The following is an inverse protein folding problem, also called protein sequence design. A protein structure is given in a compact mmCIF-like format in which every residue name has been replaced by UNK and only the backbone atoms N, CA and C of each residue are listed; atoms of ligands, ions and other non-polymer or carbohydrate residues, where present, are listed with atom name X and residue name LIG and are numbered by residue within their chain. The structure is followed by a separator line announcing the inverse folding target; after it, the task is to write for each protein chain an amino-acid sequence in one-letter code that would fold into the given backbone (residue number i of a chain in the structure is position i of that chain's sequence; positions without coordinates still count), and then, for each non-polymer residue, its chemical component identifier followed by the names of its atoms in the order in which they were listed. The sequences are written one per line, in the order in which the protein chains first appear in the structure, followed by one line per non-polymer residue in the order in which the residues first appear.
data_IF_261138376816
#
_entry.id   IF_261138376816
#
_cell.length_a   1.000
_cell.length_b   1.000
_cell.length_c   1.000
_cell.angle_alpha   90.00
_cell.angle_beta   90.00
_cell.angle_gamma   90.00
#
_symmetry.space_group_name_H-M   'P 1'
#
loop_
_entity.id
_entity.type
_entity.pdbx_description
1 polymer ?
#
# COMPACT_ATOMS: atom_id res chain seq x y z
N UNK A 1 -10.91 6.21 12.77
CA UNK A 1 -9.84 6.99 12.31
C UNK A 1 -9.38 7.46 13.57
N UNK A 2 -9.07 7.10 15.01
CA UNK A 2 -8.50 7.80 15.97
C UNK A 2 -8.32 7.00 16.50
N UNK A 3 -6.68 6.33 16.32
CA UNK A 3 -6.42 5.09 17.47
C UNK A 3 -4.42 5.40 16.87
N UNK A 4 -3.67 6.23 16.97
CA UNK A 4 -2.48 5.90 16.79
C UNK A 4 -1.38 6.87 17.29
N UNK A 5 -2.22 7.50 18.89
CA UNK A 5 -0.97 8.13 19.55
C UNK A 5 -0.60 7.93 20.19
N UNK A 6 -0.80 6.68 20.91
CA UNK A 6 -0.50 6.04 22.29
C UNK A 6 0.35 5.32 22.24
N UNK A 7 0.59 4.27 21.33
CA UNK A 7 2.44 3.58 21.37
C UNK A 7 3.46 4.75 21.15
N UNK A 8 3.56 5.83 20.71
CA UNK A 8 4.76 6.55 20.55
C UNK A 8 5.38 7.22 22.15
N UNK A 9 4.47 7.33 22.87
CA UNK A 9 4.73 7.86 24.25
C UNK A 9 5.69 6.88 25.38
N UNK A 10 5.01 5.52 24.75
CA UNK A 10 5.74 4.42 25.76
C UNK A 10 7.07 3.82 25.18
N UNK A 11 6.97 4.35 23.41
CA UNK A 11 8.49 3.89 23.10
C UNK A 11 9.65 4.70 23.83
N UNK A 12 9.20 6.19 23.63
CA UNK A 12 9.78 7.21 23.80
C UNK A 12 10.03 7.35 25.61
N UNK A 13 9.45 6.63 26.60
CA UNK A 13 9.62 6.36 28.16
C UNK A 13 10.29 5.60 28.46
N UNK A 14 10.32 4.66 27.01
CA UNK A 14 11.73 3.57 27.42
C UNK A 14 12.93 4.01 27.24
N UNK A 15 12.48 4.54 26.17
CA UNK A 15 14.03 5.28 25.85
C UNK A 15 14.24 6.31 26.62
N UNK A 16 14.04 6.93 26.99
CA UNK A 16 14.88 8.02 28.22
C UNK A 16 14.99 7.23 29.82
N UNK A 17 14.04 6.17 30.05
CA UNK A 17 14.64 5.51 31.10
C UNK A 17 15.94 4.50 31.17
N UNK A 18 16.67 4.03 29.64
CA UNK A 18 17.39 3.50 29.35
C UNK A 18 18.85 4.48 29.28
N UNK A 19 18.23 5.73 28.70
CA UNK A 19 19.64 6.62 28.69
C UNK A 19 19.01 7.32 30.35
N UNK A 20 18.42 7.07 31.17
CA UNK A 20 18.54 7.88 32.66
C UNK A 20 19.41 6.41 33.46
N UNK A 21 19.10 5.57 33.25
CA UNK A 21 19.89 3.56 33.67
C UNK A 21 21.67 4.22 33.24
N UNK A 22 21.94 4.04 31.86
CA UNK A 22 23.31 4.98 31.60
C UNK A 22 23.97 5.66 32.38
N UNK A 23 23.23 6.97 32.75
CA UNK A 23 23.65 7.95 32.75
C UNK A 23 24.06 7.52 34.74
N UNK A 24 23.03 6.72 35.28
CA UNK A 24 23.29 6.59 36.61
C UNK A 24 24.36 5.61 36.57
N UNK A 25 24.85 4.32 35.78
CA UNK A 25 25.92 3.64 35.54
C UNK A 25 27.30 4.22 35.40
N UNK A 26 27.12 5.59 34.17
CA UNK A 26 27.83 6.23 34.12
C UNK A 26 28.44 7.05 35.56
N UNK A 27 27.64 7.50 35.81
CA UNK A 27 27.98 8.52 37.52
C UNK A 27 28.32 7.23 38.80
N UNK A 28 27.74 5.56 38.61
CA UNK A 28 28.86 4.73 39.72
C UNK A 28 30.07 4.80 39.08
N UNK A 29 30.27 4.63 37.53
CA UNK A 29 31.74 4.16 37.45
C UNK A 29 32.44 5.65 37.20
N UNK A 30 32.46 6.80 37.74
CA UNK A 30 33.16 7.70 37.82
C UNK A 30 33.08 8.06 38.89
N UNK A 31 32.80 7.60 40.38
CA UNK A 31 33.00 7.33 41.32
C UNK A 31 33.30 7.13 42.35
N UNK A 32 33.73 5.54 41.13
CA UNK A 32 34.84 4.63 41.43
C UNK A 32 36.59 4.81 41.07
N UNK A 33 36.71 6.04 40.48
CA UNK A 33 38.11 6.80 40.27
C UNK A 33 38.48 7.89 41.53
N UNK A 34 37.83 8.17 42.60
CA UNK A 34 38.33 8.67 42.95
C UNK A 34 39.10 8.27 44.16
N UNK A 35 40.90 8.36 43.65
CA UNK A 35 41.61 7.93 45.09
C UNK A 35 41.92 8.61 46.31
N UNK A 36 41.71 7.72 48.02
CA UNK A 36 41.36 8.65 48.59
C UNK A 36 43.03 9.52 48.77
N UNK A 37 42.73 10.71 48.40
CA UNK A 37 43.90 11.72 49.31
C UNK A 37 43.43 11.55 50.66
N UNK A 38 43.83 10.55 51.51
CA UNK A 38 43.57 10.55 52.81
C UNK A 38 44.79 10.30 53.52
N UNK A 39 46.08 11.75 53.01
CA UNK A 39 47.35 11.72 54.02
C UNK A 39 47.15 11.11 55.39
N UNK A 40 47.03 10.28 56.10
CA UNK A 40 47.20 10.01 57.79
C UNK A 40 48.48 11.04 58.42
N UNK A 41 48.18 12.23 58.28
CA UNK A 41 49.25 13.11 58.87
C UNK A 41 49.30 12.33 60.03
N UNK A 42 50.95 11.95 59.85
CA UNK A 42 51.72 12.36 61.41
C UNK A 42 51.47 12.47 62.63
N UNK A 43 50.70 11.64 63.12
CA UNK A 43 50.45 11.51 64.74
C UNK A 43 50.78 10.36 64.86
N UNK A 44 51.73 9.57 65.14
CA UNK A 44 52.42 8.83 66.32
C UNK A 44 53.73 8.17 65.91
N UNK A 45 54.62 9.30 65.54
CA UNK A 45 55.72 9.17 65.99
C UNK A 45 56.23 9.75 67.77
N UNK A 46 55.46 9.02 69.07
CA UNK A 46 56.22 9.73 70.15
C UNK A 46 57.55 8.74 69.77
N UNK A 47 58.56 10.16 69.47
CA UNK A 47 59.86 9.73 70.10
C UNK A 47 60.43 8.97 71.25
N UNK A 48 60.27 7.93 70.86
CA UNK A 48 61.92 6.92 71.67
C UNK A 48 62.56 7.05 70.32
N UNK A 49 63.28 8.30 69.98
CA UNK A 49 64.30 8.48 70.26
C UNK A 49 64.90 7.52 71.40
N UNK A 50 65.44 6.40 71.41
CA UNK A 50 66.39 5.85 71.96
C UNK A 50 67.61 6.27 71.19
N UNK A 51 67.58 8.12 71.69
CA UNK A 51 68.93 8.54 71.54
C UNK A 51 69.60 7.86 72.82
N UNK A 52 70.64 6.64 72.57
CA UNK A 52 71.45 6.28 72.94
C UNK A 52 72.33 8.07 73.58
N UNK A 53 72.48 7.64 75.01
CA UNK A 53 73.06 8.76 75.53
C UNK A 53 74.35 9.28 74.96
N UNK A 54 74.55 9.84 73.74
CA UNK A 54 75.98 10.27 73.63
C UNK A 54 76.80 10.31 75.13
N UNK A 55 77.37 9.35 75.51
CA UNK A 55 78.21 9.01 76.64
C UNK A 55 79.66 10.05 75.62
N UNK A 56 79.53 10.69 76.45
CA UNK A 56 80.75 12.06 76.14
C UNK A 56 81.89 10.50 77.06
N UNK A 57 82.50 9.34 76.70
CA UNK A 57 83.18 8.79 77.59
C UNK A 57 84.47 9.37 77.50
N UNK A 58 84.82 9.94 78.63
CA UNK A 58 86.10 10.49 79.31
C UNK A 58 87.20 9.97 78.66
N UNK A 59 88.17 10.40 78.43
CA UNK A 59 88.92 9.32 77.08
C UNK A 59 90.40 9.25 78.55
N UNK A 60 90.37 7.56 77.90
CA UNK A 60 90.86 7.04 78.28
C UNK A 60 92.26 7.28 79.40
N UNK A 61 92.39 6.85 80.76
CA UNK A 61 93.96 7.43 81.39
C UNK A 61 94.94 6.61 80.96
N UNK A 62 96.45 7.13 80.53
CA UNK A 62 97.59 6.66 79.65
C UNK A 62 97.21 5.40 79.94
N UNK A 63 97.58 4.59 81.05
CA UNK A 63 97.46 3.66 81.90
C UNK A 63 96.94 2.28 81.14
N UNK A 64 95.46 3.36 80.87
CA UNK A 64 94.55 2.15 80.58
C UNK A 64 94.56 2.38 79.43
N UNK A 65 94.78 3.26 78.31
CA UNK A 65 95.19 3.30 76.82
C UNK A 65 96.35 2.03 76.73
N UNK A 66 97.28 2.03 77.42
CA UNK A 66 98.56 1.27 76.83
C UNK A 66 97.95 0.00 77.57
N UNK A 67 97.18 -0.54 78.90
CA UNK A 67 96.34 -1.61 79.20
C UNK A 67 95.44 -2.39 77.73
N UNK A 68 94.91 -0.92 77.02
CA UNK A 68 93.32 -1.74 76.36
C UNK A 68 94.61 -1.88 75.11
N UNK A 69 94.99 -1.28 74.38
CA UNK A 69 96.19 -1.08 73.57
C UNK A 69 96.84 -2.77 73.02
N UNK A 70 97.51 -2.99 74.38
CA UNK A 70 98.03 -3.93 74.75
C UNK A 70 97.16 -5.49 74.49
N UNK A 71 96.04 -5.15 74.85
CA UNK A 71 94.78 -6.39 74.35
C UNK A 71 94.57 -6.59 73.13
N UNK A 72 94.09 -5.25 72.76
CA UNK A 72 93.89 -4.88 71.77
C UNK A 72 95.00 -5.31 70.30
N UNK A 73 96.05 -5.59 70.63
CA UNK A 73 97.50 -6.23 69.73
C UNK A 73 97.37 -7.45 70.41
N UNK A 74 97.25 -8.16 71.03
CA UNK A 74 96.72 -9.43 71.22
C UNK A 74 95.57 -10.10 70.54
N UNK A 75 94.52 -9.43 70.70
CA UNK A 75 93.39 -9.60 70.13
C UNK A 75 93.53 -9.86 68.86
N UNK A 76 94.27 -8.63 67.79
CA UNK A 76 94.74 -8.58 66.38
C UNK A 76 95.70 -9.80 66.18
N UNK A 77 96.02 -10.14 66.80
CA UNK A 77 97.70 -11.40 66.77
C UNK A 77 96.76 -12.69 66.97
N UNK A 78 95.91 -12.93 67.84
CA UNK A 78 95.05 -14.05 68.10
C UNK A 78 94.10 -14.12 66.87
N UNK A 79 93.26 -13.16 66.04
CA UNK A 79 92.69 -13.06 65.07
C UNK A 79 93.79 -13.25 63.69
N UNK A 80 94.33 -12.89 63.69
CA UNK A 80 95.75 -12.79 62.50
C UNK A 80 96.20 -14.74 62.45
N UNK A 81 96.03 -15.21 63.53
CA UNK A 81 96.56 -16.83 63.65
C UNK A 81 95.08 -17.44 63.16
N UNK A 82 93.64 -17.09 63.62
CA UNK A 82 92.08 -17.66 62.69
C UNK A 82 92.31 -17.60 61.99
N UNK A 83 93.26 -16.28 60.86
CA UNK A 83 93.05 -16.45 59.05
C UNK A 83 94.33 -17.13 58.91
N UNK A 84 95.37 -17.71 59.21
CA UNK A 84 96.37 -18.62 58.86
C UNK A 84 95.66 -20.11 58.97
N UNK A 85 94.80 -20.26 60.17
CA UNK A 85 94.10 -21.49 60.26
C UNK A 85 93.26 -22.24 59.30
N UNK A 86 92.43 -20.64 58.64
CA UNK A 86 91.03 -21.23 57.42
C UNK A 86 91.41 -20.45 56.50
N UNK A 87 92.55 -20.83 55.35
CA UNK A 87 93.10 -19.82 54.22
C UNK A 87 92.05 -19.29 53.31
N UNK A 88 90.89 -18.96 52.93
CA UNK A 88 89.82 -18.76 52.10
C UNK A 88 90.03 -17.36 51.63
N UNK A 89 90.20 -16.69 50.50
CA UNK A 89 89.90 -15.67 50.00
C UNK A 89 88.52 -15.01 49.60
N UNK A 90 88.66 -13.73 50.75
CA UNK A 90 87.70 -12.82 50.55
C UNK A 90 87.21 -12.05 49.42
N UNK A 91 86.64 -13.01 48.67
CA UNK A 91 85.73 -11.36 47.18
C UNK A 91 85.52 -9.92 47.37
N UNK A 92 85.69 -9.58 46.70
CA UNK A 92 85.66 -7.95 47.22
C UNK A 92 84.08 -7.39 46.80
N UNK A 93 83.29 -8.71 46.01
CA UNK A 93 82.09 -8.03 45.88
C UNK A 93 81.19 -8.12 46.91
N UNK A 94 81.40 -8.82 48.24
CA UNK A 94 81.01 -8.62 49.71
C UNK A 94 81.73 -7.89 50.37
N UNK A 95 81.94 -6.26 50.14
CA UNK A 95 82.45 -5.15 50.81
C UNK A 95 81.38 -4.91 51.57
N UNK A 96 81.59 -4.66 53.20
CA UNK A 96 80.96 -4.61 54.56
C UNK A 96 80.33 -3.16 54.70
N UNK A 97 81.21 -2.18 53.53
CA UNK A 97 80.68 -0.39 53.93
C UNK A 97 79.81 -0.16 53.55
N UNK A 98 78.67 0.61 54.49
CA UNK A 98 77.57 0.55 54.23
C UNK A 98 76.37 0.40 53.25
N UNK A 99 75.96 0.20 52.73
CA UNK A 99 75.01 0.15 51.70
C UNK A 99 73.94 0.42 51.92
N UNK A 100 72.79 1.06 51.13
CA UNK A 100 71.44 1.16 51.33
C UNK A 100 70.69 -0.16 51.32
N UNK A 101 69.32 -0.52 51.99
CA UNK A 101 68.34 -1.23 52.01
C UNK A 101 68.46 -1.67 50.39
N UNK A 102 67.77 -0.73 49.14
CA UNK A 102 67.76 -0.58 48.19
C UNK A 102 68.80 -1.48 47.55
N UNK A 103 70.28 -1.17 47.90
CA UNK A 103 71.11 -1.46 46.85
C UNK A 103 71.45 -3.15 47.71
N UNK A 104 71.21 -3.30 48.65
CA UNK A 104 71.58 -4.74 49.17
C UNK A 104 70.50 -5.52 49.35
N UNK A 105 69.01 -5.44 49.01
CA UNK A 105 68.18 -6.33 48.99
C UNK A 105 67.17 -6.20 47.64
N UNK A 106 67.76 -4.72 46.55
CA UNK A 106 67.61 -4.83 46.07
C UNK A 106 67.51 -5.42 44.55
N UNK A 107 66.66 -6.31 43.37
CA UNK A 107 66.48 -6.78 42.43
C UNK A 107 68.17 -6.89 41.33
N UNK A 108 68.90 -7.31 41.85
CA UNK A 108 70.46 -7.40 40.71
C UNK A 108 69.61 -7.57 39.15
N UNK A 109 70.03 -6.97 37.98
CA UNK A 109 69.73 -6.99 36.94
C UNK A 109 70.03 -8.37 36.04
N UNK A 110 70.71 -9.14 37.01
CA UNK A 110 71.13 -10.39 36.54
C UNK A 110 69.72 -11.79 36.85
N UNK A 111 69.40 -12.42 35.25
CA UNK A 111 68.35 -13.20 35.97
C UNK A 111 68.82 -14.72 36.48
N UNK A 112 67.47 -14.50 37.45
CA UNK A 112 67.45 -15.66 38.34
C UNK A 112 67.48 -17.14 37.87
N UNK A 113 68.48 -17.91 37.37
CA UNK A 113 68.69 -18.89 36.52
C UNK A 113 68.90 -19.99 37.68
N UNK A 114 68.58 -21.53 37.61
CA UNK A 114 68.34 -22.44 38.60
C UNK A 114 69.83 -22.99 38.48
N UNK A 115 70.59 -22.61 37.82
CA UNK A 115 71.91 -23.68 37.74
C UNK A 115 73.19 -22.60 37.25
N UNK A 116 73.64 -21.90 38.75
CA UNK A 116 74.55 -20.95 38.59
C UNK A 116 76.45 -21.89 38.37
N UNK A 117 75.97 -22.75 39.92
CA UNK A 117 77.24 -23.41 39.97
C UNK A 117 77.94 -24.25 38.58
N UNK A 118 77.22 -24.90 37.82
CA UNK A 118 77.48 -25.37 36.70
C UNK A 118 77.99 -24.74 35.38
N UNK A 119 78.04 -23.45 35.84
CA UNK A 119 78.74 -22.45 34.57
C UNK A 119 79.52 -21.99 35.14
N UNK A 120 80.28 -22.60 36.14
CA UNK A 120 81.56 -21.97 36.76
C UNK A 120 81.23 -20.54 37.76
N UNK A 121 80.21 -20.29 37.93
CA UNK A 121 79.71 -19.00 38.52
C UNK A 121 79.59 -19.39 40.21
N UNK A 122 80.28 -17.92 40.54
CA UNK A 122 80.33 -18.10 42.24
C UNK A 122 78.85 -18.37 43.37
N UNK A 123 78.53 -19.15 44.24
CA UNK A 123 77.35 -19.10 44.75
C UNK A 123 76.50 -17.91 45.09
N UNK A 124 75.27 -17.96 45.11
CA UNK A 124 74.72 -16.26 45.20
C UNK A 124 74.92 -16.31 46.72
N UNK A 125 74.95 -17.12 47.44
CA UNK A 125 75.13 -17.58 49.07
C UNK A 125 76.88 -17.74 49.60
N UNK A 126 77.22 -16.89 50.38
CA UNK A 126 78.27 -17.23 51.05
C UNK A 126 78.52 -18.43 50.74
N UNK A 127 79.86 -19.38 51.57
CA UNK A 127 80.04 -20.25 51.88
C UNK A 127 80.28 -20.31 53.64
N UNK A 128 80.05 -20.76 53.94
CA UNK A 128 80.53 -20.57 55.77
C UNK A 128 81.59 -20.04 56.08
N UNK A 129 82.90 -20.74 55.35
CA UNK A 129 84.68 -20.58 55.77
C UNK A 129 84.53 -18.79 55.12
N UNK A 130 83.84 -18.83 54.02
CA UNK A 130 84.20 -17.17 53.00
C UNK A 130 83.51 -15.84 53.90
N UNK A 131 82.25 -16.69 54.63
CA UNK A 131 81.45 -15.18 55.73
C UNK A 131 82.01 -15.42 56.77
N UNK A 132 83.16 -16.38 57.58
CA UNK A 132 83.71 -16.11 58.83
C UNK A 132 85.07 -15.53 58.15
N UNK A 133 85.67 -15.10 57.44
CA UNK A 133 87.22 -14.81 57.10
C UNK A 133 86.77 -13.37 56.41
N UNK A 134 85.48 -13.03 56.03
CA UNK A 134 84.31 -11.51 55.88
C UNK A 134 84.68 -11.31 56.97
N UNK A 135 83.87 -11.55 58.33
CA UNK A 135 83.85 -11.56 59.22
C UNK A 135 84.97 -10.54 60.23
N UNK A 136 85.95 -11.82 59.91
CA UNK A 136 86.89 -11.27 60.59
C UNK A 136 87.97 -10.63 59.85
N UNK A 137 88.22 -10.36 59.03
CA UNK A 137 88.38 -9.18 58.20
C UNK A 137 88.48 -7.96 58.74
N UNK A 138 86.60 -7.46 58.78
CA UNK A 138 85.98 -6.25 58.86
C UNK A 138 86.25 -5.96 60.25
N UNK A 139 86.06 -6.70 61.44
CA UNK A 139 86.18 -6.68 62.98
C UNK A 139 88.23 -6.42 63.26
N UNK A 140 89.35 -6.94 62.23
CA UNK A 140 90.10 -6.78 62.16
C UNK A 140 90.72 -5.27 61.59
N UNK A 141 89.84 -4.65 60.70
CA UNK A 141 89.76 -3.50 59.93
C UNK A 141 89.18 -2.24 61.30
N UNK A 142 88.18 -2.93 61.60
CA UNK A 142 87.70 -1.94 62.93
C UNK A 142 88.97 -1.58 64.01
N UNK A 143 89.16 -2.93 64.65
CA UNK A 143 90.00 -2.66 65.82
C UNK A 143 91.39 -2.36 65.43
N UNK A 144 91.69 -2.65 64.42
CA UNK A 144 92.48 -1.85 63.62
C UNK A 144 93.10 0.19 63.60
N UNK A 145 91.25 0.34 63.50
CA UNK A 145 91.11 1.81 63.08
C UNK A 145 91.00 2.10 64.69
N UNK A 146 90.58 1.46 65.63
CA UNK A 146 89.83 1.46 67.35
C UNK A 146 91.88 1.26 67.85
N UNK A 147 92.24 0.94 67.67
CA UNK A 147 93.81 1.19 68.29
C UNK A 147 94.63 2.05 67.69
N UNK A 148 94.60 1.94 66.44
CA UNK A 148 95.22 3.14 66.19
C UNK A 148 94.48 4.82 66.80
N UNK A 149 93.23 5.02 67.07
CA UNK A 149 92.55 5.90 67.79
C UNK A 149 92.83 6.06 69.36
N UNK A 150 92.86 5.00 69.76
CA UNK A 150 93.08 4.94 70.81
C UNK A 150 94.59 4.98 71.65
N UNK A 151 95.78 5.06 70.52
CA UNK A 151 97.10 5.37 70.63
C UNK A 151 97.34 6.60 70.36
N UNK A 152 96.48 6.98 69.43
CA UNK A 152 96.74 8.56 69.14
C UNK A 152 95.70 9.82 69.64
N UNK A 153 94.28 9.32 69.71
CA UNK A 153 93.76 10.29 70.31
C UNK A 153 92.81 10.04 71.95
N UNK A 154 92.87 8.24 72.36
CA UNK A 154 92.64 8.19 73.95
C UNK A 154 90.92 7.96 73.62
N UNK A 155 90.46 8.09 72.19
CA UNK A 155 88.76 8.13 72.48
C UNK A 155 88.72 6.97 71.24
N UNK A 156 87.55 6.43 71.19
CA UNK A 156 87.07 5.15 70.69
C UNK A 156 85.73 5.14 69.88
N UNK A 157 85.45 6.87 69.49
CA UNK A 157 84.65 6.86 68.38
C UNK A 157 84.37 6.20 67.12
N UNK A 158 85.20 5.66 65.97
CA UNK A 158 85.05 5.03 65.42
C UNK A 158 84.11 3.86 65.81
N UNK A 159 84.62 3.11 66.41
CA UNK A 159 83.44 1.86 67.51
C UNK A 159 82.53 2.14 68.05
N UNK A 160 81.89 3.39 68.12
CA UNK A 160 80.65 4.31 68.52
C UNK A 160 80.07 4.13 67.13
N UNK A 161 80.17 4.75 66.00
CA UNK A 161 80.00 5.15 64.78
C UNK A 161 79.55 4.00 64.10
N UNK A 162 80.49 2.95 64.23
CA UNK A 162 79.91 1.19 63.76
C UNK A 162 79.29 0.18 64.59
N UNK A 163 79.34 0.80 65.69
CA UNK A 163 78.04 0.31 66.44
C UNK A 163 76.70 1.09 65.93
N UNK A 164 76.77 2.05 65.91
CA UNK A 164 75.69 3.13 65.75
C UNK A 164 74.96 2.72 63.88
N UNK A 165 76.08 2.37 63.69
CA UNK A 165 75.19 1.88 61.76
C UNK A 165 75.14 0.58 62.09
N UNK A 166 75.55 -0.34 62.22
CA UNK A 166 74.95 -1.72 63.05
C UNK A 166 73.66 -1.68 63.33
N UNK A 167 73.26 -1.09 64.19
CA UNK A 167 71.99 -0.68 64.99
C UNK A 167 71.03 -0.08 63.89
N UNK A 168 71.53 0.60 63.15
CA UNK A 168 70.55 1.26 62.19
C UNK A 168 70.21 -0.16 61.15
N UNK A 169 71.07 -0.42 60.86
CA UNK A 169 70.94 -1.89 59.95
C UNK A 169 69.87 -2.41 60.23
N UNK A 170 69.98 -3.12 61.51
CA UNK A 170 69.41 -4.28 62.16
C UNK A 170 67.36 -3.26 62.32
N UNK A 171 67.87 -1.81 62.44
CA UNK A 171 66.20 -1.72 62.48
C UNK A 171 65.35 -1.54 61.26
N UNK A 172 66.34 -0.97 60.32
CA UNK A 172 65.89 -1.04 58.70
C UNK A 172 65.72 -2.53 58.01
N UNK A 173 66.11 -2.84 58.81
CA UNK A 173 66.09 -4.41 58.04
C UNK A 173 64.66 -4.98 59.23
N UNK A 174 64.26 -4.93 60.07
CA UNK A 174 63.02 -4.93 61.11
C UNK A 174 62.04 -4.29 60.63
N UNK A 175 62.24 -2.70 59.57
CA UNK A 175 61.10 -2.35 59.19
C UNK A 175 60.66 -2.54 58.26
N UNK A 176 61.78 -3.45 57.13
CA UNK A 176 61.37 -4.09 55.95
C UNK A 176 60.62 -5.40 56.37
N UNK A 177 61.08 -6.24 57.12
CA UNK A 177 60.21 -6.93 57.58
C UNK A 177 58.89 -7.27 57.64
N UNK A 178 58.77 -6.22 58.93
CA UNK A 178 57.34 -5.74 59.21
C UNK A 178 56.35 -5.61 58.20
N UNK A 179 56.95 -4.34 56.85
CA UNK A 179 56.37 -4.28 55.63
C UNK A 179 56.24 -5.36 54.67
N UNK A 180 56.86 -6.39 54.60
CA UNK A 180 57.09 -7.61 53.84
C UNK A 180 55.63 -8.20 54.94
N UNK A 181 55.92 -8.31 55.92
CA UNK A 181 54.21 -9.15 56.51
C UNK A 181 53.33 -8.50 56.17
N UNK A 182 53.10 -7.13 56.42
CA UNK A 182 51.90 -6.42 55.91
C UNK A 182 51.54 -6.59 54.35
N UNK A 183 52.04 -6.53 53.44
CA UNK A 183 52.27 -6.81 51.75
C UNK A 183 51.76 -8.56 51.85
N UNK A 184 52.33 -9.53 52.86
CA UNK A 184 51.71 -10.82 52.75
C UNK A 184 50.06 -10.59 53.15
N UNK A 185 50.07 -10.22 54.15
CA UNK A 185 48.40 -10.15 54.55
C UNK A 185 47.42 -9.36 53.77
N UNK A 186 47.96 -8.49 52.38
CA UNK A 186 47.60 -7.82 51.96
C UNK A 186 47.07 -8.53 50.77
N UNK A 187 48.14 -9.58 50.21
CA UNK A 187 48.17 -10.06 49.33
C UNK A 187 47.58 -11.66 49.85
N UNK A 188 47.39 -12.10 50.62
CA UNK A 188 46.40 -13.05 51.21
C UNK A 188 45.13 -12.30 51.34
N UNK A 189 44.50 -11.26 51.38
CA UNK A 189 43.21 -10.78 51.64
C UNK A 189 42.57 -10.63 50.13
N UNK A 190 43.39 -10.15 49.22
CA UNK A 190 43.60 -10.09 47.89
C UNK A 190 42.72 -11.38 47.45
N UNK A 191 43.77 -12.50 47.60
CA UNK A 191 43.64 -13.89 47.11
C UNK A 191 42.20 -14.02 47.58
N UNK A 192 41.98 -14.19 49.25
CA UNK A 192 40.55 -14.27 49.87
C UNK A 192 39.49 -13.74 48.85
N UNK A 193 39.70 -12.28 49.07
CA UNK A 193 38.61 -11.77 48.10
C UNK A 193 38.15 -12.19 46.86
N UNK A 194 39.70 -12.34 45.74
CA UNK A 194 39.43 -12.74 44.43
C UNK A 194 38.61 -14.32 44.19
N UNK A 195 39.07 -15.22 45.40
CA UNK A 195 38.18 -16.45 45.69
C UNK A 195 36.67 -16.50 45.80
N UNK A 196 36.74 -15.44 46.77
CA UNK A 196 34.94 -14.95 47.09
C UNK A 196 34.10 -14.75 45.79
N UNK A 197 34.80 -13.75 45.12
CA UNK A 197 34.68 -12.96 43.63
C UNK A 197 34.14 -13.93 42.80
N UNK A 198 35.12 -15.29 42.41
CA UNK A 198 35.04 -16.42 41.65
C UNK A 198 33.85 -16.60 41.72
N UNK A 199 33.59 -17.32 43.31
CA UNK A 199 32.48 -18.46 43.63
C UNK A 199 31.33 -17.39 43.70
N UNK A 200 30.98 -16.12 43.76
CA UNK A 200 29.85 -15.08 44.02
C UNK A 200 29.07 -15.70 42.30
N UNK A 201 30.36 -15.51 41.31
CA UNK A 201 30.22 -15.29 39.44
C UNK A 201 29.74 -16.79 38.83
N UNK A 202 30.37 -17.38 39.53
CA UNK A 202 30.13 -18.78 39.05
C UNK A 202 28.64 -19.26 39.44
N UNK A 203 28.08 -18.92 40.81
CA UNK A 203 26.63 -18.82 41.44
C UNK A 203 25.46 -18.32 40.19
N UNK A 204 25.90 -16.75 40.24
CA UNK A 204 25.43 -15.78 39.19
C UNK A 204 25.26 -16.52 38.00
N UNK A 205 26.77 -16.95 37.28
CA UNK A 205 26.19 -17.80 36.31
C UNK A 205 25.16 -18.89 35.79
N UNK A 206 25.45 -19.50 37.37
CA UNK A 206 24.65 -21.03 36.92
C UNK A 206 22.97 -20.38 37.29
N UNK A 207 22.56 -19.39 38.01
CA UNK A 207 21.60 -19.39 38.10
C UNK A 207 20.93 -18.24 37.16
N UNK A 208 21.38 -17.42 36.06
CA UNK A 208 21.30 -16.88 34.67
C UNK A 208 21.06 -17.95 33.81
N UNK A 209 21.71 -19.38 33.96
CA UNK A 209 21.77 -20.70 32.85
C UNK A 209 20.28 -21.45 33.36
N UNK A 210 20.05 -21.47 34.59
CA UNK A 210 18.56 -22.01 34.94
C UNK A 210 17.59 -21.48 34.57
N UNK A 211 17.25 -19.85 34.41
CA UNK A 211 16.24 -18.90 34.06
C UNK A 211 16.24 -19.12 32.35
N UNK A 212 17.67 -18.84 32.03
CA UNK A 212 17.23 -19.05 30.68
C UNK A 212 16.93 -20.49 29.94
N UNK A 213 16.93 -21.34 30.68
CA UNK A 213 16.62 -22.96 30.78
C UNK A 213 14.99 -22.87 31.39
N UNK A 214 14.41 -22.21 31.54
CA UNK A 214 13.44 -22.44 31.88
C UNK A 214 12.18 -21.22 31.41
N UNK A 215 13.10 -20.38 30.83
CA UNK A 215 12.75 -19.34 29.68
C UNK A 215 12.02 -19.78 28.39
N UNK A 216 13.19 -21.28 27.87
CA UNK A 216 13.52 -21.87 26.78
C UNK A 216 12.47 -22.92 26.86
N UNK A 217 11.97 -23.53 27.76
CA UNK A 217 10.83 -24.93 28.00
C UNK A 217 9.72 -23.64 28.00
N UNK A 218 9.16 -22.75 28.16
CA UNK A 218 8.20 -21.77 28.63
C UNK A 218 7.77 -21.37 27.06
N UNK A 219 9.02 -20.99 26.30
CA UNK A 219 8.93 -20.89 25.26
C UNK A 219 8.41 -22.11 23.85
N UNK A 220 9.00 -22.87 24.31
CA UNK A 220 9.15 -23.88 23.40
C UNK A 220 7.24 -24.49 23.63
N UNK A 221 6.66 -24.55 25.28
CA UNK A 221 5.44 -25.23 25.41
C UNK A 221 4.25 -23.73 24.50
N UNK A 222 4.72 -22.88 25.11
CA UNK A 222 3.94 -21.41 24.13
C UNK A 222 3.67 -22.23 22.18
N UNK A 223 4.81 -22.39 22.44
CA UNK A 223 5.10 -22.38 20.29
C UNK A 223 4.11 -23.83 20.18
N UNK A 224 4.33 -24.93 20.77
CA UNK A 224 4.04 -26.71 20.68
C UNK A 224 2.38 -26.03 20.81
N UNK A 225 1.12 -24.75 22.04
CA UNK A 225 0.23 -24.77 22.03
C UNK A 225 0.03 -23.98 20.76
N UNK A 226 0.71 -23.11 19.92
CA UNK A 226 0.09 -21.81 19.48
C UNK A 226 0.20 -22.95 17.83
N UNK A 227 1.28 -23.84 18.00
CA UNK A 227 1.36 -24.21 16.18
C UNK A 227 -0.23 -25.27 16.13
N UNK A 228 -0.66 -26.05 17.75
CA UNK A 228 -1.58 -26.41 17.18
C UNK A 228 -3.17 -25.97 16.98
N UNK A 229 -3.01 -24.47 17.68
CA UNK A 229 -3.88 -23.88 17.31
C UNK A 229 -4.40 -22.81 16.06
N UNK A 230 -2.99 -22.50 15.78
CA UNK A 230 -3.13 -22.17 14.32
C UNK A 230 -3.32 -23.21 13.18
N UNK A 231 -3.07 -25.01 13.38
CA UNK A 231 -3.21 -25.65 12.49
C UNK A 231 -4.61 -26.19 12.63
N UNK A 232 -5.65 -26.12 13.59
CA UNK A 232 -6.89 -25.22 13.34
C UNK A 232 -7.42 -24.66 12.79
N UNK A 233 -7.12 -23.34 13.43
CA UNK A 233 -7.38 -22.51 12.62
C UNK A 233 -7.39 -22.24 10.65
N UNK A 234 -5.87 -22.94 10.23
CA UNK A 234 -5.69 -23.51 8.88
C UNK A 234 -7.17 -23.90 8.83
N UNK A 235 -6.78 -25.01 8.98
CA UNK A 235 -8.11 -26.27 8.46
C UNK A 235 -9.26 -26.12 8.43
N UNK A 236 -10.03 -24.73 9.56
CA UNK A 236 -11.25 -24.31 9.53
C UNK A 236 -11.58 -23.40 8.49
N UNK A 237 -10.31 -22.91 8.66
CA UNK A 237 -10.34 -21.59 6.96
C UNK A 237 -10.73 -22.00 5.78
N UNK A 238 -9.63 -23.30 5.85
CA UNK A 238 -9.90 -23.91 4.09
C UNK A 238 -11.05 -24.86 3.88
N UNK A 239 -11.49 -25.13 4.95
CA UNK A 239 -13.10 -26.02 4.87
C UNK A 239 -13.89 -25.02 4.42
N UNK A 240 -14.14 -23.91 5.40
CA UNK A 240 -14.71 -22.62 4.88
C UNK A 240 -14.86 -21.90 3.70
N UNK A 241 -13.28 -22.36 3.32
CA UNK A 241 -13.13 -21.82 1.54
C UNK A 241 -13.99 -22.64 0.50
N UNK A 242 -13.48 -23.99 0.55
CA UNK A 242 -13.82 -25.46 0.26
C UNK A 242 -15.34 -25.30 0.05
N UNK A 243 -16.48 -24.95 1.30
CA UNK A 243 -18.01 -24.84 1.38
C UNK A 243 -18.38 -23.83 0.70
N UNK A 244 -17.79 -22.53 0.61
CA UNK A 244 -18.16 -21.27 -0.30
C UNK A 244 -18.37 -21.43 -1.84
N UNK A 245 -16.72 -22.29 -2.16
CA UNK A 245 -15.90 -22.58 -3.25
C UNK A 245 -18.10 -23.50 -3.79
N UNK A 246 -17.69 -24.46 -3.06
CA UNK A 246 -18.96 -25.58 -3.40
C UNK A 246 -20.02 -24.57 -3.88
N UNK A 247 -20.55 -24.05 -2.72
CA UNK A 247 -21.96 -22.82 -2.90
C UNK A 247 -21.93 -22.25 -4.04
N UNK A 248 -21.00 -21.27 -4.51
CA UNK A 248 -20.90 -20.86 -5.79
C UNK A 248 -21.22 -21.93 -6.84
N UNK A 249 -20.52 -23.02 -7.02
CA UNK A 249 -19.92 -23.83 -8.01
C UNK A 249 -21.74 -24.10 -8.25
N UNK A 250 -22.60 -24.32 -7.63
CA UNK A 250 -23.70 -24.93 -7.37
C UNK A 250 -24.66 -23.94 -7.86
N UNK A 251 -24.66 -22.93 -7.38
CA UNK A 251 -25.05 -21.22 -7.77
C UNK A 251 -24.95 -21.30 -9.50
N UNK A 252 -23.83 -21.09 -9.67
CA UNK A 252 -23.21 -21.44 -11.37
C UNK A 252 -23.69 -22.49 -12.12
N UNK A 253 -24.10 -23.25 -11.72
CA UNK A 253 -24.64 -24.07 -12.18
C UNK A 253 -26.08 -24.66 -12.86
N UNK A 254 -26.54 -23.85 -11.46
CA UNK A 254 -28.50 -23.44 -11.79
C UNK A 254 -28.63 -21.97 -12.54
N UNK A 255 -27.59 -21.34 -12.52
CA UNK A 255 -27.90 -20.15 -13.35
C UNK A 255 -27.22 -20.42 -14.53
N UNK A 256 -26.72 -21.24 -15.00
CA UNK A 256 -25.97 -21.93 -16.33
C UNK A 256 -27.48 -22.70 -17.14
N UNK A 257 -28.17 -23.21 -15.75
CA UNK A 257 -28.87 -24.23 -16.34
C UNK A 257 -30.12 -23.62 -17.21
N UNK A 258 -30.33 -22.31 -16.19
CA UNK A 258 -31.44 -21.46 -16.46
C UNK A 258 -31.28 -20.63 -18.05
N UNK A 259 -30.31 -20.85 -18.08
CA UNK A 259 -29.42 -20.01 -19.09
C UNK A 259 -29.43 -20.69 -20.46
N UNK A 260 -29.11 -22.13 -20.11
CA UNK A 260 -29.59 -22.82 -21.12
C UNK A 260 -31.39 -23.61 -21.71
N UNK A 261 -32.26 -23.37 -20.48
CA UNK A 261 -33.45 -23.04 -20.34
C UNK A 261 -34.39 -22.20 -21.26
N UNK A 262 -33.92 -20.62 -20.83
CA UNK A 262 -34.57 -19.50 -21.69
C UNK A 262 -33.81 -19.76 -23.03
N UNK A 263 -32.00 -20.11 -23.34
CA UNK A 263 -31.83 -20.28 -24.47
C UNK A 263 -32.90 -20.96 -25.39
N UNK A 264 -33.12 -21.87 -25.12
CA UNK A 264 -34.19 -23.12 -25.92
C UNK A 264 -35.41 -22.80 -26.06
N UNK A 265 -36.05 -21.86 -24.92
CA UNK A 265 -37.06 -21.49 -25.48
C UNK A 265 -37.59 -19.96 -26.17
N UNK A 266 -36.16 -19.22 -26.07
CA UNK A 266 -35.66 -18.55 -27.51
C UNK A 266 -35.88 -18.62 -28.58
N UNK A 267 -34.96 -20.09 -28.61
CA UNK A 267 -35.03 -20.78 -30.21
C UNK A 267 -36.36 -20.95 -30.41
N UNK A 268 -36.81 -22.11 -29.67
CA UNK A 268 -38.38 -22.29 -29.88
C UNK A 268 -39.35 -21.31 -30.85
N UNK A 269 -39.35 -20.29 -29.70
CA UNK A 269 -40.39 -19.26 -30.20
C UNK A 269 -39.62 -18.49 -31.40
N UNK A 270 -38.75 -18.50 -32.14
CA UNK A 270 -38.15 -17.75 -32.70
C UNK A 270 -38.30 -18.63 -33.99
N UNK A 271 -38.19 -19.62 -33.95
CA UNK A 271 -39.04 -20.88 -35.18
C UNK A 271 -40.42 -20.32 -35.24
N UNK A 272 -41.31 -20.76 -34.18
CA UNK A 272 -42.68 -20.86 -34.62
C UNK A 272 -43.12 -18.97 -35.04
N UNK A 273 -42.25 -18.05 -35.02
CA UNK A 273 -42.39 -16.79 -35.38
C UNK A 273 -41.76 -16.89 -36.91
N UNK A 274 -40.87 -17.95 -37.47
CA UNK A 274 -40.46 -17.57 -38.43
C UNK A 274 -41.77 -18.38 -39.23
N UNK A 275 -42.04 -19.47 -38.71
CA UNK A 275 -43.22 -20.15 -39.46
C UNK A 275 -44.33 -19.37 -39.45
N UNK A 276 -45.29 -19.00 -38.43
CA UNK A 276 -45.79 -17.89 -38.56
C UNK A 276 -45.59 -16.73 -39.73
N UNK A 277 -44.49 -16.08 -39.48
CA UNK A 277 -44.12 -15.20 -40.77
C UNK A 277 -44.38 -15.88 -41.96
N UNK A 278 -43.83 -16.79 -41.80
CA UNK A 278 -44.01 -17.44 -43.35
C UNK A 278 -45.44 -17.75 -43.85
N UNK A 279 -46.56 -18.11 -42.90
CA UNK A 279 -47.47 -18.38 -43.24
C UNK A 279 -48.67 -17.02 -43.74
N UNK A 280 -47.75 -15.77 -42.97
CA UNK A 280 -48.79 -15.27 -42.87
C UNK A 280 -48.88 -14.03 -44.25
N UNK A 281 -47.24 -14.29 -45.09
CA UNK A 281 -46.84 -13.77 -46.26
C UNK A 281 -47.11 -14.93 -47.33
N UNK A 282 -47.53 -16.04 -46.95
CA UNK A 282 -48.39 -16.75 -48.02
C UNK A 282 -50.03 -16.50 -48.43
N UNK A 283 -49.91 -16.40 -47.36
CA UNK A 283 -51.82 -15.58 -47.00
C UNK A 283 -51.57 -14.29 -47.62
N UNK A 284 -50.86 -13.56 -47.40
CA UNK A 284 -51.23 -12.41 -47.86
C UNK A 284 -51.13 -12.55 -49.49
N UNK A 285 -49.78 -12.48 -50.10
CA UNK A 285 -50.06 -13.16 -51.53
C UNK A 285 -50.98 -14.01 -52.46
N UNK A 286 -51.57 -14.76 -51.54
CA UNK A 286 -52.36 -15.55 -52.13
C UNK A 286 -54.08 -14.27 -52.11
N UNK A 287 -54.10 -13.57 -51.17
CA UNK A 287 -54.94 -12.73 -51.01
C UNK A 287 -54.55 -11.40 -52.39
N UNK A 288 -53.52 -11.07 -52.46
CA UNK A 288 -52.62 -9.86 -53.47
C UNK A 288 -53.15 -10.56 -54.88
N UNK A 289 -52.99 -11.60 -55.09
CA UNK A 289 -53.23 -12.39 -55.99
C UNK A 289 -54.61 -12.16 -56.55
N UNK A 290 -56.05 -12.67 -55.96
CA UNK A 290 -57.03 -12.81 -55.85
C UNK A 290 -57.58 -11.13 -55.89
N UNK A 291 -57.24 -10.32 -55.70
CA UNK A 291 -57.36 -8.98 -55.41
C UNK A 291 -57.18 -8.06 -57.37
N UNK A 292 -55.54 -9.19 -57.84
CA UNK A 292 -55.28 -9.04 -58.90
C UNK A 292 -55.95 -9.61 -60.10
N UNK A 293 -56.50 -10.43 -60.17
CA UNK A 293 -57.33 -11.05 -60.73
C UNK A 293 -58.86 -10.54 -60.92
N UNK A 294 -59.73 -10.35 -59.82
CA UNK A 294 -60.79 -9.57 -59.79
C UNK A 294 -60.62 -8.08 -60.33
N UNK A 295 -59.81 -7.55 -59.79
CA UNK A 295 -59.57 -6.28 -61.11
C UNK A 295 -59.66 -6.19 -62.04
N UNK A 296 -58.20 -7.37 -62.62
CA UNK A 296 -58.58 -7.44 -64.18
C UNK A 296 -60.18 -8.00 -64.96
N UNK A 297 -60.57 -8.75 -64.00
CA UNK A 297 -62.20 -9.16 -64.49
C UNK A 297 -63.06 -7.76 -64.13
N UNK A 298 -62.93 -7.24 -63.15
CA UNK A 298 -63.80 -5.84 -63.38
C UNK A 298 -63.20 -5.01 -64.34
N UNK A 299 -62.23 -4.64 -65.07
CA UNK A 299 -61.84 -3.46 -65.84
C UNK A 299 -62.21 -4.20 -67.12
N UNK A 300 -61.98 -5.49 -67.20
CA UNK A 300 -62.54 -6.27 -68.60
C UNK A 300 -64.04 -5.86 -68.61
N UNK A 301 -64.62 -6.24 -67.72
CA UNK A 301 -66.38 -5.95 -67.41
C UNK A 301 -66.59 -4.67 -68.16
N UNK A 302 -65.80 -3.48 -67.28
CA UNK A 302 -65.91 -2.02 -67.32
C UNK A 302 -65.82 -1.88 -68.86
N UNK A 303 -64.87 -2.41 -69.80
CA UNK A 303 -64.50 -1.76 -70.80
C UNK A 303 -65.91 -2.89 -71.66
N UNK A 304 -65.72 -4.04 -71.71
CA UNK A 304 -67.09 -4.46 -72.45
C UNK A 304 -68.34 -3.61 -71.99
N UNK A 305 -69.01 -3.57 -71.20
CA UNK A 305 -69.89 -2.52 -71.02
C UNK A 305 -69.80 -1.21 -71.62
N UNK A 306 -69.03 -0.49 -71.63
CA UNK A 306 -68.43 0.73 -71.85
C UNK A 306 -68.60 0.61 -73.63
N UNK A 307 -68.04 -0.52 -74.21
CA UNK A 307 -68.26 -0.71 -75.51
C UNK A 307 -70.13 -1.23 -75.76
N UNK A 308 -70.63 -1.93 -75.44
CA UNK A 308 -72.18 -1.76 -75.48
C UNK A 308 -73.13 -0.42 -75.18
N UNK A 309 -72.65 0.43 -74.25
CA UNK A 309 -73.28 1.90 -74.48
C UNK A 309 -72.46 2.82 -75.47
N UNK A 310 -71.57 2.41 -76.22
CA UNK A 310 -71.31 3.21 -77.46
C UNK A 310 -71.35 2.66 -78.39
N UNK A 311 -72.18 1.42 -78.84
CA UNK A 311 -72.84 0.78 -80.00
C UNK A 311 -74.30 1.25 -79.42
N UNK A 312 -75.10 1.38 -78.34
CA UNK A 312 -76.26 1.55 -78.38
C UNK A 312 -76.57 2.74 -78.38
N UNK A 313 -75.52 4.02 -77.87
CA UNK A 313 -75.51 5.19 -78.67
C UNK A 313 -75.74 5.84 -79.82
N UNK A 314 -74.76 4.62 -80.88
CA UNK A 314 -74.39 4.59 -82.10
C UNK A 314 -75.67 4.23 -82.79
N UNK A 315 -76.68 3.29 -82.26
CA UNK A 315 -77.70 2.53 -82.88
C UNK A 315 -78.75 3.76 -82.62
N UNK A 316 -78.84 4.91 -81.39
CA UNK A 316 -79.44 5.75 -80.92
C UNK A 316 -79.51 6.84 -81.80
N UNK A 317 -78.23 7.39 -82.62
CA UNK A 317 -78.18 8.47 -83.40
C UNK A 317 -78.42 7.87 -84.44
N UNK A 318 -78.01 7.03 -85.14
CA UNK A 318 -78.51 6.38 -86.41
C UNK A 318 -80.56 6.23 -86.37
N UNK A 319 -81.26 6.24 -85.52
CA UNK A 319 -82.68 6.22 -84.93
C UNK A 319 -82.82 7.05 -85.16
N UNK A 320 -82.05 8.54 -84.49
CA UNK A 320 -82.61 9.72 -84.69
C UNK A 320 -82.58 10.42 -86.07
N UNK A 321 -81.65 10.18 -86.55
CA UNK A 321 -81.17 10.24 -88.25
C UNK A 321 -82.31 10.58 -88.89
N UNK A 322 -82.94 8.84 -88.97
CA UNK A 322 -83.86 8.48 -89.58
C UNK A 322 -85.37 9.13 -89.65
N UNK A 323 -85.29 9.43 -87.74
CA UNK A 323 -86.76 9.93 -87.60
C UNK A 323 -86.88 11.52 -87.55
N UNK A 324 -85.36 12.39 -88.12
CA UNK A 324 -85.17 13.61 -88.66
C UNK A 324 -85.27 13.33 -90.19
N UNK A 325 -84.98 12.64 -90.78
CA UNK A 325 -85.28 12.52 -92.05
C UNK A 325 -86.62 12.40 -91.99
N UNK A 326 -87.35 11.35 -91.60
CA UNK A 326 -89.12 11.16 -92.02
C UNK A 326 -89.86 12.58 -91.12
N UNK A 327 -89.45 13.11 -90.41
CA UNK A 327 -90.32 14.53 -89.48
C UNK A 327 -90.09 15.51 -90.60
N UNK A 328 -88.88 15.79 -91.83
CA UNK A 328 -88.66 16.67 -92.77
C UNK A 328 -89.57 16.25 -93.57
N UNK A 329 -89.90 14.82 -93.91
CA UNK A 329 -90.87 14.23 -94.90
C UNK A 329 -92.34 14.73 -94.70
N UNK A 330 -92.44 14.23 -93.46
CA UNK A 330 -93.29 14.89 -92.60
C UNK A 330 -93.97 16.09 -92.98
N UNK A 331 -93.23 16.99 -93.21
CA UNK A 331 -93.24 18.87 -93.41
C UNK A 331 -93.54 18.97 -94.23
N UNK A 332 -92.47 18.59 -95.29
CA UNK A 332 -93.43 18.78 -96.54
C UNK A 332 -94.27 18.40 -97.26
N UNK A 333 -94.58 16.98 -96.94
CA UNK A 333 -96.26 16.16 -96.89
C UNK A 333 -96.98 17.44 -96.59
N UNK A 334 -96.95 18.05 -95.21
CA UNK A 334 -98.41 18.47 -94.81
C UNK A 334 -97.97 19.88 -94.94
N UNK A 335 -96.92 20.60 -95.56
CA UNK A 335 -96.98 22.18 -96.54
C UNK A 335 -97.90 21.64 -97.73
N UNK A 336 -97.58 20.65 -98.20
CA UNK A 336 -98.20 20.07 -99.67
C UNK A 336 -99.91 20.20 -99.29
N UNK A 337 -100.41 19.61 -98.37
CA UNK A 337 -101.76 19.02 -97.96
C UNK A 337 -102.35 21.15 -97.63
N UNK A 338 -101.42 21.57 -96.79
CA UNK A 338 -101.83 22.73 -96.50
C UNK A 338 -102.16 23.80 -97.81
N UNK A 339 -101.18 23.81 -98.50
CA UNK A 339 -101.06 24.29 -100.24
C UNK A 339 -102.18 24.03 -100.79
N UNK A 340 -102.65 22.39 -100.71
CA UNK A 340 -103.84 21.97 -101.28
C UNK A 340 -105.33 22.62 -100.38
N UNK A 341 -105.19 22.21 -99.23
CA UNK A 341 -106.03 23.06 -98.48
C UNK A 341 -106.60 24.59 -98.98
N UNK A 342 -105.51 25.15 -99.01
CA UNK A 342 -105.81 26.87 -99.14
C UNK A 342 -106.16 26.88 -100.65
N UNK A 343 -105.63 25.83 -101.45
CA UNK A 343 -106.64 26.39 -102.99
C UNK A 343 -107.86 25.84 -103.12
N UNK A 344 -108.10 24.99 -102.33
CA UNK A 344 -109.89 24.43 -102.17
C UNK A 344 -110.33 25.54 -101.67
N UNK A 345 -110.09 25.80 -100.36
CA UNK A 345 -110.99 27.24 -99.47
C UNK A 345 -110.72 28.84 -100.95
N UNK A 346 -109.22 28.78 -101.68
CA UNK A 346 -109.71 29.98 -102.40
C UNK A 346 -111.03 29.60 -103.42
N UNK A 347 -111.00 28.27 -103.99
CA UNK A 347 -112.05 27.60 -104.69
C UNK A 347 -113.66 27.66 -104.30
N UNK A 348 -113.65 27.59 -103.08
CA UNK A 348 -114.74 28.12 -102.05
C UNK A 348 -115.11 29.29 -102.16
N UNK A 349 -114.42 30.52 -102.16
CA UNK A 349 -114.20 31.59 -101.57
C UNK A 349 -114.72 32.41 -103.00
N UNK A 350 -114.02 31.69 -104.05
CA UNK A 350 -114.54 31.96 -105.24
C UNK A 350 -116.05 31.81 -105.54
N UNK A 351 -116.20 30.55 -105.46
CA UNK A 351 -117.89 30.25 -105.73
C UNK A 351 -118.86 31.10 -104.82
N UNK A 352 -118.56 31.31 -103.58
CA UNK A 352 -119.23 32.37 -102.80
C UNK A 352 -118.87 33.59 -103.60
N UNK A 353 -118.47 34.34 -104.51
CA UNK A 353 -118.73 35.32 -104.90
C UNK A 353 -119.22 35.39 -106.39
N UNK A 354 -119.19 33.69 -106.87
CA UNK A 354 -120.38 33.54 -107.97
C UNK A 354 -121.45 33.50 -107.58
N UNK A 355 -121.94 33.05 -106.22
CA UNK A 355 -123.19 33.00 -105.80
C UNK A 355 -123.63 34.34 -105.51
N UNK A 356 -123.08 35.44 -104.77
CA UNK A 356 -123.06 36.35 -104.48
C UNK A 356 -123.25 37.33 -105.98
N UNK A 357 -122.74 37.16 -106.77
CA UNK A 357 -122.90 38.06 -107.78
C UNK A 357 -124.39 37.41 -108.58
N UNK A 358 -124.16 36.38 -108.53
CA UNK A 358 -125.86 35.50 -109.21
C UNK A 358 -126.84 36.12 -108.37
N UNK A 359 -126.84 36.51 -107.05
CA UNK A 359 -128.07 37.32 -106.15
C UNK A 359 -128.50 38.46 -106.77
N UNK A 360 -127.19 39.00 -106.77
CA UNK A 360 -127.41 40.43 -107.38
C UNK A 360 -128.07 40.58 -108.61
N UNK A 361 -127.46 39.94 -109.50
CA UNK A 361 -127.85 39.97 -110.74
C UNK A 361 -129.95 39.18 -111.08
N UNK A 362 -129.64 38.38 -110.19
CA UNK A 362 -131.35 37.93 -110.42
C UNK A 362 -132.69 39.09 -109.49
N UNK A 363 -131.65 39.78 -107.95
CA UNK A 363 -132.21 40.60 -107.92
C UNK A 363 -132.88 42.26 -108.58
N UNK A 364 -131.87 42.87 -109.32
CA UNK A 364 -131.88 43.82 -110.40
C UNK A 364 -132.39 43.12 -111.02
N UNK A 365 -132.98 42.01 -111.90
CA UNK A 365 -133.67 42.09 -112.90
C UNK A 365 -134.82 42.04 -112.55
N UNK A 366 -134.92 41.28 -111.36
CA UNK A 366 -136.33 41.75 -110.60
C UNK A 366 -136.96 42.83 -110.12
N UNK A 367 -136.11 43.72 -110.03
CA UNK A 367 -136.36 45.48 -109.73
C UNK A 367 -136.98 45.66 -110.99
N UNK A 368 -136.00 45.66 -112.21
CA UNK A 368 -136.24 46.41 -113.34
C UNK A 368 -137.55 45.70 -114.48
N UNK A 369 -138.04 44.80 -113.91
CA UNK A 369 -139.59 43.86 -114.43
C UNK A 369 -140.64 44.84 -113.70
N UNK A 370 -140.37 45.20 -112.07
CA UNK A 370 -141.42 45.84 -111.68
C UNK A 370 -141.23 47.33 -111.56
N UNK A 371 -140.58 47.54 -112.14
CA UNK A 371 -140.50 49.32 -112.24
C UNK A 371 -140.33 49.72 -113.58
N UNK A 372 -140.94 48.67 -114.59
CA UNK A 372 -141.06 49.13 -115.84
C UNK A 372 -140.01 50.13 -116.70
N UNK A 373 -138.81 49.86 -116.33
CA UNK A 373 -138.06 50.52 -116.40
C UNK A 373 -137.43 49.65 -117.91
N UNK A 374 -136.88 50.95 -119.20
CA UNK A 374 -136.78 50.13 -120.20
C UNK A 374 -137.18 49.26 -121.06
N UNK A 375 -137.13 48.36 -121.56
CA UNK A 375 -137.94 47.17 -122.27
C UNK A 375 -139.18 46.91 -121.91
N UNK A 376 -139.31 47.33 -120.83
CA UNK A 376 -140.81 47.02 -120.03
C UNK A 376 -141.83 48.36 -119.86
N UNK A 377 -141.36 49.43 -120.69
CA UNK A 377 -142.06 50.32 -120.36
C UNK A 377 -143.72 50.10 -120.96
N UNK A 378 -144.78 50.47 -120.60
CA UNK A 378 -145.87 50.43 -120.88
C UNK A 378 -147.03 49.03 -121.42
N UNK A 379 -146.29 47.84 -121.09
CA UNK A 379 -146.51 46.78 -121.08
C UNK A 379 -148.46 46.54 -120.46
N UNK A 380 -148.43 47.05 -119.60
CA UNK A 380 -149.82 46.84 -119.08
C UNK A 380 -151.04 47.70 -119.81
N UNK A 381 -150.13 48.86 -120.51
CA UNK A 381 -151.01 49.37 -121.75
C UNK A 381 -151.66 48.40 -122.85
N UNK A 382 -150.16 47.80 -123.13
CA UNK A 382 -150.76 46.43 -124.25
C UNK A 382 -151.57 45.07 -123.70
N UNK A 383 -151.51 45.00 -122.57
CA UNK A 383 -152.26 44.01 -122.04
C UNK A 383 -154.02 44.52 -121.55
N UNK A 384 -154.35 45.54 -121.60
CA UNK A 384 -155.95 46.30 -121.34
C UNK A 384 -155.87 45.97 -123.00
N UNK A 385 -155.84 46.99 -124.19
CA UNK A 385 -155.98 46.68 -125.16
C UNK A 385 -156.51 45.45 -125.85
N UNK A 386 -155.76 44.39 -125.47
CA UNK A 386 -156.11 43.00 -126.30
C UNK A 386 -157.04 42.32 -125.23
N UNK A 387 -157.61 42.49 -124.69
CA UNK A 387 -158.68 42.53 -123.76
C UNK A 387 -160.15 42.93 -123.94
N UNK A 388 -159.98 43.94 -124.68
CA UNK A 388 -161.34 44.56 -125.29
C UNK A 388 -161.64 44.03 -126.53
N UNK A 389 -160.86 43.88 -127.32
CA UNK A 389 -161.13 43.56 -129.03
C UNK A 389 -161.82 42.18 -128.70
N UNK A 390 -161.56 40.78 -128.07
CA UNK A 390 -161.66 39.65 -127.67
C UNK A 390 -163.14 39.95 -126.97
N UNK A 391 -163.76 40.62 -126.92
CA UNK A 391 -166.02 40.70 -126.19
C UNK A 391 -166.00 41.05 -127.27
N UNK A 392 -165.88 41.85 -128.31
CA UNK A 392 -166.41 42.34 -129.77
C UNK A 392 -166.95 41.42 -130.89
N UNK A 393 -166.78 39.87 -130.54
CA UNK A 393 -166.45 38.87 -131.87
C UNK A 393 -166.93 37.71 -131.08
N UNK A 394 -168.08 37.81 -130.77
CA UNK A 394 -169.01 36.09 -130.09
C UNK A 394 -170.62 36.69 -130.21
N UNK A 395 -171.06 37.16 -130.70
CA UNK A 395 -172.88 36.93 -131.42
C UNK A 395 -172.76 36.24 -132.85
#
# INVERSE_FOLDING_TARGET
MYTNCRSSKSELDTYFSVIRSHRSFAKTSLELLKLPEDTPSSKISKDIGMQNPKMQVPPFTPLEAAAISCVLEECLHQLAVIGFMIPTNVNPRWDDSFKTIDETYGVPDEPRIIFREDMGLLPIIPTEAEKLQRDRNYVCEVLKKVLQEIKNYRTFDSLQKEVDNIAKKLEDERNLEKSAQMWLSQAEQFREQLESDKKANEEDRKKTIKLAQESDVQVDHVTFLNSGKLGFAEKWAKARLEQQELKLNLQNRDMLNKLSEYSKEYNAEQSISAEIHTYLEADIKEKEEQIEMWTKKYNEEIVERQQEVDELKKLIEEQKLEIEEMRTLIDKRQKFIDECIAEENRLKENEKLYKAATVIQSTWRGHMVRQQLGKYKGLWKRLKKRKKLRQKRKV
#
